data_IF_838739035703
#
_entry.id   IF_838739035703
#
_cell.length_a   1.000
_cell.length_b   1.000
_cell.length_c   1.000
_cell.angle_alpha   90.00
_cell.angle_beta   90.00
_cell.angle_gamma   90.00
#
_symmetry.space_group_name_H-M   'P 1'
#
loop_
_entity.id
_entity.type
_entity.pdbx_description
1 polymer ?
#
# COMPACT_ATOMS: atom_id res chain seq x y z
N UNK A 1 7.48 -11.22 -28.80
CA UNK A 1 7.19 -11.53 -29.52
C UNK A 1 8.52 -13.22 -30.08
N UNK A 2 9.70 -12.54 -30.11
CA UNK A 2 10.48 -13.47 -30.28
C UNK A 2 10.37 -14.71 -29.71
N UNK A 3 9.66 -14.51 -28.44
CA UNK A 3 10.26 -15.73 -27.53
C UNK A 3 8.91 -16.88 -28.10
N UNK A 4 7.58 -16.14 -28.53
CA UNK A 4 6.36 -16.88 -28.87
C UNK A 4 6.83 -17.68 -30.17
N UNK A 5 7.83 -16.66 -31.34
CA UNK A 5 8.49 -17.28 -32.65
C UNK A 5 9.45 -18.35 -32.25
N UNK A 6 10.15 -18.16 -31.21
CA UNK A 6 11.15 -19.48 -30.93
C UNK A 6 10.28 -20.81 -30.52
N UNK A 7 9.63 -20.40 -29.34
CA UNK A 7 8.35 -21.58 -29.01
C UNK A 7 8.21 -22.25 -30.45
N UNK A 8 7.10 -21.86 -31.10
CA UNK A 8 6.43 -22.00 -32.13
C UNK A 8 7.51 -23.08 -33.28
N UNK A 9 8.56 -22.09 -33.32
CA UNK A 9 9.74 -22.61 -34.40
C UNK A 9 10.42 -24.27 -33.46
N UNK A 10 10.51 -24.17 -32.32
CA UNK A 10 10.60 -24.93 -31.96
C UNK A 10 9.99 -26.49 -31.96
N UNK A 11 8.60 -25.66 -31.57
CA UNK A 11 7.58 -27.18 -31.96
C UNK A 11 7.20 -27.84 -33.62
N UNK A 12 7.15 -27.22 -34.22
CA UNK A 12 7.39 -27.75 -35.74
C UNK A 12 9.01 -28.10 -35.70
N UNK A 13 9.41 -28.23 -35.57
CA UNK A 13 11.13 -29.23 -35.45
C UNK A 13 11.01 -30.13 -34.50
N UNK A 14 10.04 -30.44 -33.59
CA UNK A 14 9.79 -30.95 -32.70
C UNK A 14 8.64 -32.44 -33.59
N UNK A 15 7.76 -31.53 -34.47
CA UNK A 15 6.59 -32.45 -34.88
C UNK A 15 7.72 -33.49 -36.24
N UNK A 16 8.19 -32.52 -36.40
CA UNK A 16 9.16 -32.90 -37.46
C UNK A 16 10.12 -33.88 -37.83
N UNK A 17 10.97 -34.06 -36.00
CA UNK A 17 11.90 -34.86 -35.82
C UNK A 17 11.44 -36.24 -34.57
N UNK A 18 10.03 -36.19 -34.60
CA UNK A 18 9.57 -36.70 -33.64
C UNK A 18 10.07 -37.17 -32.42
N UNK A 19 10.75 -36.33 -31.68
CA UNK A 19 11.89 -35.88 -30.69
C UNK A 19 11.43 -35.26 -29.53
N UNK A 20 11.15 -35.91 -28.14
CA UNK A 20 10.77 -35.31 -27.10
C UNK A 20 11.67 -33.96 -26.50
N UNK A 21 12.61 -33.78 -26.77
CA UNK A 21 13.83 -32.70 -26.52
C UNK A 21 13.07 -31.47 -26.95
N UNK A 22 12.63 -31.05 -28.20
CA UNK A 22 12.33 -30.10 -28.48
C UNK A 22 11.12 -30.18 -28.20
N UNK A 23 10.11 -30.93 -28.25
CA UNK A 23 8.62 -30.85 -27.99
C UNK A 23 8.65 -29.81 -26.15
N UNK A 24 9.70 -30.48 -25.00
CA UNK A 24 9.93 -30.19 -23.55
C UNK A 24 10.59 -29.20 -23.78
N UNK A 25 11.28 -28.30 -24.77
CA UNK A 25 11.76 -27.09 -24.71
C UNK A 25 10.96 -26.00 -25.46
N UNK A 26 9.82 -26.86 -26.44
CA UNK A 26 9.07 -25.84 -26.73
C UNK A 26 7.53 -25.24 -25.82
N UNK A 27 7.81 -26.60 -24.87
CA UNK A 27 6.67 -26.30 -23.51
C UNK A 27 7.41 -25.59 -22.58
N UNK A 28 8.68 -25.04 -22.34
CA UNK A 28 9.52 -24.66 -21.42
C UNK A 28 9.03 -22.90 -21.72
N UNK A 29 9.50 -22.99 -22.99
CA UNK A 29 9.55 -21.44 -23.90
C UNK A 29 7.70 -21.12 -23.71
N UNK A 30 6.76 -21.83 -23.99
CA UNK A 30 5.49 -21.24 -24.24
C UNK A 30 5.13 -21.16 -22.51
N UNK A 31 5.34 -22.17 -21.40
CA UNK A 31 5.08 -21.52 -19.95
C UNK A 31 5.61 -20.42 -19.50
N UNK A 32 6.98 -20.08 -20.22
CA UNK A 32 7.46 -18.71 -19.86
C UNK A 32 6.79 -17.75 -20.22
N UNK A 33 6.52 -17.38 -21.57
CA UNK A 33 6.03 -16.33 -22.43
C UNK A 33 4.51 -16.15 -21.27
N UNK A 34 3.66 -17.42 -20.97
CA UNK A 34 2.13 -17.44 -20.18
C UNK A 34 3.12 -17.02 -18.90
N UNK A 35 3.77 -17.24 -18.26
CA UNK A 35 4.42 -16.47 -17.05
C UNK A 35 4.69 -15.01 -16.97
N UNK A 36 5.65 -14.36 -17.84
CA UNK A 36 5.82 -13.06 -18.53
C UNK A 36 4.49 -12.12 -18.87
N UNK A 37 3.91 -12.57 -19.56
CA UNK A 37 2.08 -11.95 -20.15
C UNK A 37 1.73 -12.24 -18.30
N UNK A 38 1.43 -12.94 -17.93
CA UNK A 38 0.69 -12.57 -16.33
C UNK A 38 1.76 -11.97 -15.71
N UNK A 39 2.94 -11.98 -15.68
CA UNK A 39 3.31 -10.81 -14.74
C UNK A 39 3.13 -9.53 -14.86
N UNK A 40 3.32 -8.68 -15.93
CA UNK A 40 3.32 -7.96 -17.10
C UNK A 40 1.84 -7.41 -16.94
N UNK A 41 0.78 -8.39 -16.97
CA UNK A 41 -0.67 -7.85 -16.56
C UNK A 41 -0.48 -7.80 -14.89
N UNK A 42 -0.33 -8.62 -14.02
CA UNK A 42 -0.15 -8.48 -12.61
C UNK A 42 0.17 -6.98 -12.15
N UNK A 43 1.42 -6.58 -13.13
CA UNK A 43 2.25 -5.48 -12.46
C UNK A 43 1.69 -4.02 -13.34
N UNK A 44 0.90 -4.06 -14.25
CA UNK A 44 0.22 -3.17 -14.90
C UNK A 44 -1.57 -2.62 -14.31
N UNK A 45 -1.94 -3.95 -13.58
CA UNK A 45 -3.15 -3.84 -13.00
C UNK A 45 -2.34 -3.22 -11.74
N UNK A 46 -1.39 -3.49 -10.93
CA UNK A 46 -1.34 -3.19 -9.58
C UNK A 46 -0.48 -1.58 -9.61
N UNK A 47 -0.10 -1.02 -10.30
CA UNK A 47 -0.04 0.29 -10.65
C UNK A 47 -1.07 1.14 -11.01
N UNK A 48 -2.23 0.78 -11.82
CA UNK A 48 -3.02 1.03 -12.21
C UNK A 48 -3.92 1.41 -10.47
N UNK A 49 -4.52 0.09 -9.83
CA UNK A 49 -4.68 0.09 -8.41
C UNK A 49 -4.36 0.96 -7.77
N UNK A 50 -2.77 1.42 -7.60
CA UNK A 50 -2.40 2.41 -7.02
C UNK A 50 -2.49 3.59 -7.32
N UNK A 51 -2.05 3.85 -8.75
CA UNK A 51 -2.49 5.03 -8.69
C UNK A 51 -4.11 5.81 -8.37
N UNK A 52 -5.02 5.10 -8.69
CA UNK A 52 -6.80 5.00 -8.28
C UNK A 52 -6.64 5.70 -6.45
N UNK A 53 -5.88 4.67 -6.00
CA UNK A 53 -5.17 4.99 -4.21
C UNK A 53 -5.08 6.24 -4.13
N UNK A 54 -3.94 6.54 -4.74
CA UNK A 54 -3.37 7.41 -4.28
C UNK A 54 -3.89 8.95 -4.71
N UNK A 55 -4.84 8.45 -6.12
CA UNK A 55 -6.01 9.76 -6.23
C UNK A 55 -7.04 10.08 -5.16
N UNK A 56 -7.17 9.19 -4.68
CA UNK A 56 -8.41 9.19 -3.63
C UNK A 56 -7.66 9.38 -2.68
N UNK A 57 -6.76 9.24 -2.11
CA UNK A 57 -6.02 9.86 -0.63
C UNK A 57 -5.78 11.49 -1.53
N UNK A 58 -4.93 12.08 -2.66
CA UNK A 58 -5.00 12.72 -2.80
C UNK A 58 -6.26 14.07 -1.78
N UNK A 59 -7.39 13.42 -2.99
CA UNK A 59 -8.63 14.36 -3.25
C UNK A 59 -8.85 14.84 -1.69
N UNK A 60 -9.38 13.33 -0.73
CA UNK A 60 -9.89 13.27 0.41
C UNK A 60 -8.57 14.17 1.24
N UNK A 61 -7.13 14.49 1.13
CA UNK A 61 -6.39 15.06 1.92
C UNK A 61 -6.46 16.64 1.93
N UNK A 62 -6.79 17.00 0.14
CA UNK A 62 -7.42 18.27 -0.32
C UNK A 62 -8.66 18.68 -0.11
N UNK A 63 -9.57 17.66 0.31
CA UNK A 63 -10.61 18.36 0.56
C UNK A 63 -11.02 18.35 2.16
N UNK A 64 -10.13 17.56 2.96
CA UNK A 64 -10.24 18.00 4.43
C UNK A 64 -9.37 19.39 4.52
N UNK A 65 -8.21 19.33 4.54
CA UNK A 65 -7.36 20.57 4.02
C UNK A 65 -8.45 22.08 4.00
N UNK A 66 -8.80 22.00 2.62
CA UNK A 66 -9.78 22.73 1.99
C UNK A 66 -10.88 23.53 3.39
N UNK A 67 -11.45 22.35 3.56
CA UNK A 67 -12.78 22.53 4.87
C UNK A 67 -12.61 23.00 6.32
N UNK A 68 -11.00 22.80 6.66
CA UNK A 68 -10.77 23.11 7.85
C UNK A 68 -9.87 24.03 7.66
N UNK A 69 -9.60 24.95 6.92
CA UNK A 69 -8.42 25.80 6.67
C UNK A 69 -6.85 25.22 7.03
N UNK A 70 -6.99 24.33 6.37
CA UNK A 70 -5.86 23.36 6.51
C UNK A 70 -4.61 24.03 5.44
N UNK A 71 -3.48 23.54 5.86
CA UNK A 71 -2.22 24.23 5.04
C UNK A 71 -2.36 24.97 4.04
N UNK A 72 -2.50 24.86 2.62
CA UNK A 72 -2.45 26.32 1.95
C UNK A 72 -3.62 26.97 2.12
N UNK A 73 -4.65 26.33 2.08
CA UNK A 73 -5.91 27.04 2.48
C UNK A 73 -6.31 27.88 3.80
N UNK A 74 -5.22 28.25 4.23
CA UNK A 74 -5.62 29.42 5.32
C UNK A 74 -6.92 30.12 5.41
N UNK A 75 -7.03 31.02 6.83
CA UNK A 75 -7.92 32.22 6.77
C UNK A 75 -7.91 33.43 5.53
N UNK A 76 -6.45 33.57 5.56
CA UNK A 76 -5.89 34.19 4.47
C UNK A 76 -6.05 34.16 3.30
N UNK A 77 -6.36 33.28 2.85
CA UNK A 77 -6.57 33.06 1.02
C UNK A 77 -7.58 33.77 0.75
N UNK A 78 -7.43 34.48 -0.39
CA UNK A 78 -8.73 35.72 -1.19
C UNK A 78 -9.39 34.82 -1.87
N UNK A 79 -8.97 33.75 -2.65
CA UNK A 79 -9.81 32.36 -3.68
C UNK A 79 -9.24 31.31 -2.98
N UNK A 80 -9.87 30.55 -1.83
CA UNK A 80 -9.77 29.41 -1.96
C UNK A 80 -10.31 28.22 -2.80
N UNK A 81 -11.63 28.42 -3.17
CA UNK A 81 -11.96 27.75 -4.60
C UNK A 81 -11.08 27.41 -5.56
N UNK A 82 -10.61 28.65 -5.68
CA UNK A 82 -9.71 28.88 -7.58
C UNK A 82 -8.45 28.38 -6.80
N UNK A 83 -7.42 28.23 -5.58
CA UNK A 83 -6.54 27.49 -5.32
C UNK A 83 -6.94 26.37 -5.06
N UNK A 84 -7.83 25.55 -4.63
CA UNK A 84 -8.24 24.07 -4.35
C UNK A 84 -8.20 23.56 -5.96
N UNK A 85 -8.51 24.30 -6.58
CA UNK A 85 -8.83 23.39 -8.22
C UNK A 85 -7.43 23.60 -8.79
N UNK A 86 -6.75 24.86 -8.59
CA UNK A 86 -5.40 24.29 -9.36
C UNK A 86 -4.45 23.64 -8.79
N UNK A 87 -4.61 23.50 -7.52
CA UNK A 87 -3.70 22.49 -6.56
C UNK A 87 -3.87 20.90 -6.93
N UNK A 88 -5.37 20.66 -7.02
CA UNK A 88 -5.96 19.44 -7.15
C UNK A 88 -5.29 18.87 -8.77
N UNK A 89 -5.35 19.82 -9.87
CA UNK A 89 -5.27 19.52 -11.31
C UNK A 89 -4.04 19.48 -11.41
N UNK A 90 -3.21 19.78 -10.73
CA UNK A 90 -1.55 20.21 -10.53
C UNK A 90 -1.10 18.90 -9.92
N UNK A 91 -1.61 18.28 -9.19
CA UNK A 91 -1.17 17.25 -8.70
C UNK A 91 -2.02 15.73 -9.53
N UNK A 92 -3.21 16.26 -9.81
CA UNK A 92 -3.38 15.44 -10.90
C UNK A 92 -2.62 15.25 -11.83
N UNK A 93 -2.18 16.43 -12.88
CA UNK A 93 -0.95 16.17 -13.82
C UNK A 93 -0.18 14.94 -13.64
N UNK A 94 0.17 15.40 -12.25
CA UNK A 94 1.97 14.33 -11.42
C UNK A 94 1.57 12.94 -12.01
N UNK A 95 0.42 12.76 -11.37
CA UNK A 95 -0.71 11.40 -11.74
C UNK A 95 -0.37 11.12 -12.94
N UNK A 96 -1.31 11.46 -13.80
CA UNK A 96 -0.92 11.31 -15.26
C UNK A 96 0.11 10.76 -15.87
N UNK A 97 1.51 11.90 -15.25
CA UNK A 97 2.71 11.46 -16.22
C UNK A 97 3.08 10.20 -15.82
N UNK A 98 2.46 9.52 -14.73
CA UNK A 98 3.03 8.02 -13.98
C UNK A 98 1.90 6.82 -14.64
N UNK A 99 1.26 7.65 -15.29
CA UNK A 99 -0.21 6.40 -16.04
C UNK A 99 -1.14 6.25 -15.51
N UNK A 100 -1.73 7.41 -14.74
CA UNK A 100 -2.93 7.13 -13.94
C UNK A 100 -3.75 7.87 -15.32
N UNK A 101 -4.76 7.50 -15.83
CA UNK A 101 -6.09 7.64 -16.71
C UNK A 101 -6.79 8.13 -16.24
N UNK A 102 -7.26 9.70 -16.41
CA UNK A 102 -8.62 10.59 -15.95
C UNK A 102 -9.91 10.49 -16.77
N UNK A 103 -10.52 9.63 -16.00
CA UNK A 103 -11.69 9.02 -16.54
C UNK A 103 -13.33 10.01 -16.29
N UNK A 104 -12.77 11.38 -15.60
CA UNK A 104 -13.88 12.44 -15.63
C UNK A 104 -14.00 13.25 -16.80
N UNK A 105 -15.30 13.39 -16.89
CA UNK A 105 -16.29 13.84 -18.23
C UNK A 105 -16.60 15.30 -17.49
N UNK A 106 -16.24 16.28 -18.64
CA UNK A 106 -17.07 17.51 -18.31
C UNK A 106 -16.55 18.72 -17.08
N UNK A 107 -16.96 19.97 -17.19
CA UNK A 107 -16.47 21.09 -16.64
C UNK A 107 -17.06 21.18 -14.89
N UNK A 108 -17.60 19.91 -14.85
CA UNK A 108 -18.71 19.86 -13.44
C UNK A 108 -17.61 18.84 -12.26
N UNK A 109 -16.85 18.26 -13.73
CA UNK A 109 -15.93 16.76 -12.60
C UNK A 109 -14.30 17.19 -12.55
N UNK A 110 -14.38 18.79 -12.61
CA UNK A 110 -12.69 19.16 -12.63
C UNK A 110 -12.64 20.47 -11.56
N UNK A 111 -12.02 20.87 -11.37
CA UNK A 111 -11.24 21.85 -10.57
C UNK A 111 -12.19 21.98 -9.91
N UNK A 112 -13.43 23.44 -9.59
CA UNK A 112 -13.94 23.48 -8.76
C UNK A 112 -15.15 23.27 -8.43
N UNK A 113 -15.81 22.14 -9.73
CA UNK A 113 -16.70 21.33 -9.82
C UNK A 113 -16.43 20.42 -8.69
N UNK A 114 -15.24 20.22 -8.18
CA UNK A 114 -14.96 19.12 -7.49
C UNK A 114 -15.54 19.43 -5.43
N UNK A 115 -15.60 20.74 -5.53
CA UNK A 115 -15.92 21.22 -4.12
C UNK A 115 -17.59 21.14 -4.29
N UNK A 116 -17.95 20.37 -3.39
CA UNK A 116 -19.19 20.06 -2.58
C UNK A 116 -19.78 21.11 -1.85
N UNK A 117 -21.06 21.16 -1.62
CA UNK A 117 -21.72 22.24 -0.57
C UNK A 117 -21.54 22.02 0.29
N UNK A 118 -21.26 20.67 0.77
CA UNK A 118 -20.86 20.58 2.08
C UNK A 118 -19.23 20.82 2.47
N UNK A 119 -18.69 20.46 1.79
CA UNK A 119 -17.23 21.58 2.08
C UNK A 119 -17.08 22.46 2.16
N UNK A 120 -17.85 23.64 1.40
CA UNK A 120 -18.30 25.05 1.76
C UNK A 120 -18.97 25.32 2.94
N UNK A 121 -20.21 24.11 3.06
CA UNK A 121 -20.71 24.47 4.90
C UNK A 121 -19.63 24.15 5.93
N UNK A 122 -19.10 23.05 5.93
CA UNK A 122 -17.92 23.08 6.61
C UNK A 122 -17.05 24.06 6.97
N UNK A 123 -16.83 24.29 5.99
CA UNK A 123 -15.58 25.64 5.77
C UNK A 123 -16.42 27.12 6.41
N UNK A 124 -17.63 26.84 5.84
CA UNK A 124 -17.96 28.67 6.51
C UNK A 124 -18.35 28.43 8.09
N UNK A 125 -17.99 27.45 9.08
CA UNK A 125 -18.12 26.92 10.14
C UNK A 125 -17.42 28.15 10.87
N UNK A 126 -17.27 28.38 12.57
CA UNK A 126 -16.58 28.93 13.15
C UNK A 126 -15.43 27.95 13.49
N UNK A 127 -14.51 28.18 14.03
CA UNK A 127 -12.83 27.56 14.13
C UNK A 127 -13.23 26.54 14.77
N UNK A 128 -13.98 26.74 16.12
CA UNK A 128 -13.73 25.57 16.80
C UNK A 128 -14.66 24.61 16.56
N UNK A 129 -15.98 24.68 15.44
CA UNK A 129 -16.66 24.03 15.47
C UNK A 129 -15.79 22.77 13.85
N UNK A 130 -15.07 23.41 12.85
CA UNK A 130 -14.14 23.04 11.94
C UNK A 130 -13.17 22.24 12.80
N UNK A 131 -12.48 22.99 13.68
CA UNK A 131 -11.48 21.55 14.62
C UNK A 131 -12.20 20.71 15.47
N UNK A 132 -13.03 20.60 15.70
CA UNK A 132 -14.30 19.71 16.36
C UNK A 132 -14.16 18.68 15.10
N UNK A 133 -14.73 18.96 13.99
CA UNK A 133 -15.19 18.22 13.03
C UNK A 133 -13.89 16.98 12.11
N UNK A 134 -12.80 17.95 12.30
CA UNK A 134 -11.32 17.47 11.82
C UNK A 134 -11.03 16.75 12.65
N UNK A 135 -11.24 16.83 14.39
CA UNK A 135 -10.43 15.71 14.78
C UNK A 135 -10.87 15.04 15.25
N UNK A 136 -12.47 15.17 15.42
CA UNK A 136 -13.44 13.59 15.02
C UNK A 136 -13.53 12.86 14.07
N UNK A 137 -13.85 13.50 12.70
CA UNK A 137 -14.38 12.92 11.74
C UNK A 137 -12.72 12.52 10.48
N UNK A 138 -11.86 12.72 10.90
CA UNK A 138 -10.00 12.96 10.23
C UNK A 138 -9.36 12.10 10.93
N UNK A 139 -8.93 12.62 12.15
CA UNK A 139 -8.18 12.49 12.55
C UNK A 139 -8.29 11.09 13.69
N UNK A 140 -9.17 11.00 14.04
CA UNK A 140 -9.44 9.92 15.21
C UNK A 140 -10.20 8.51 14.27
N UNK A 141 -10.11 8.83 12.79
CA UNK A 141 -10.40 7.65 11.85
C UNK A 141 -9.30 7.32 11.18
N UNK A 142 -8.60 8.16 11.14
CA UNK A 142 -6.96 7.84 10.68
C UNK A 142 -6.45 7.31 11.87
N UNK A 143 -6.24 7.72 13.39
CA UNK A 143 -5.55 7.19 14.04
C UNK A 143 -6.11 5.69 14.49
N UNK A 144 -7.56 5.44 14.67
CA UNK A 144 -8.45 3.64 14.93
C UNK A 144 -7.64 2.99 13.56
N UNK A 145 -7.57 3.30 12.36
CA UNK A 145 -6.83 2.93 11.00
C UNK A 145 -5.51 1.94 11.23
N UNK A 146 -4.80 3.42 12.01
CA UNK A 146 -3.55 2.87 11.92
C UNK A 146 -3.22 2.05 13.01
N UNK A 147 -3.69 2.17 14.26
CA UNK A 147 -3.65 1.30 15.32
C UNK A 147 -3.94 -0.40 15.29
N UNK A 148 -5.29 -0.27 14.22
CA UNK A 148 -5.22 -1.37 13.91
C UNK A 148 -4.65 -2.48 12.79
N UNK A 149 -4.06 -1.64 12.13
CA UNK A 149 -3.14 -1.95 11.02
C UNK A 149 -1.93 -2.48 11.86
N UNK A 150 -1.05 -1.75 12.96
CA UNK A 150 -0.37 -1.92 13.72
C UNK A 150 -0.18 -3.96 14.18
N UNK A 151 -1.64 -3.77 15.06
CA UNK A 151 -2.08 -4.49 15.74
C UNK A 151 -1.82 -5.67 14.56
N UNK A 152 -2.78 -5.83 13.49
CA UNK A 152 -3.03 -7.19 12.50
C UNK A 152 -1.65 -7.62 12.19
N UNK A 153 -0.23 -6.07 11.65
CA UNK A 153 0.51 -6.54 10.91
C UNK A 153 1.49 -7.68 12.52
N UNK A 154 1.84 -7.02 13.56
CA UNK A 154 2.25 -7.27 14.64
C UNK A 154 1.78 -8.76 14.90
N UNK A 155 0.30 -9.24 15.02
CA UNK A 155 -0.10 -10.33 14.86
C UNK A 155 0.04 -11.56 14.19
N UNK A 156 -0.13 -11.09 12.57
CA UNK A 156 0.65 -11.47 11.79
C UNK A 156 2.06 -12.19 11.53
N UNK A 157 2.79 -11.02 12.30
CA UNK A 157 4.13 -11.44 12.30
C UNK A 157 4.76 -12.40 13.50
N UNK A 158 4.13 -12.21 14.42
CA UNK A 158 4.42 -13.38 15.71
C UNK A 158 3.55 -15.00 15.20
N UNK A 159 2.35 -15.15 14.53
CA UNK A 159 1.65 -15.79 13.81
C UNK A 159 3.07 -16.89 13.12
N UNK A 160 3.26 -16.20 12.36
CA UNK A 160 4.08 -16.44 11.06
C UNK A 160 5.64 -17.07 11.82
N UNK A 161 5.93 -16.28 12.72
CA UNK A 161 7.42 -16.58 13.10
C UNK A 161 7.25 -18.23 14.36
N UNK A 162 5.52 -18.30 14.72
CA UNK A 162 5.35 -19.54 15.39
C UNK A 162 5.41 -20.75 14.48
N UNK A 163 4.71 -20.35 13.76
CA UNK A 163 4.57 -21.67 12.55
C UNK A 163 5.52 -22.09 12.07
N UNK A 164 6.73 -21.08 11.40
CA UNK A 164 8.48 -21.30 10.75
C UNK A 164 9.21 -21.70 12.33
N UNK A 165 8.91 -21.49 13.58
CA UNK A 165 9.60 -22.16 14.74
C UNK A 165 9.00 -23.56 15.03
N UNK A 166 7.69 -23.72 14.69
CA UNK A 166 7.20 -24.93 15.13
C UNK A 166 7.50 -26.34 13.95
N UNK A 167 7.60 -25.43 12.74
CA UNK A 167 8.23 -26.24 11.57
C UNK A 167 9.53 -26.74 11.45
N UNK A 168 10.29 -26.26 11.87
CA UNK A 168 11.68 -26.33 12.18
C UNK A 168 12.42 -27.23 13.45
N UNK A 169 11.48 -27.09 14.74
CA UNK A 169 11.58 -28.26 15.44
C UNK A 169 11.16 -29.11 15.45
N UNK A 170 9.90 -29.21 14.74
CA UNK A 170 9.67 -30.59 14.06
C UNK A 170 10.15 -31.57 13.31
N UNK A 171 11.00 -30.45 12.18
CA UNK A 171 11.81 -30.96 11.42
C UNK A 171 13.52 -31.52 12.20
N UNK A 172 13.37 -30.75 13.33
CA UNK A 172 14.82 -30.90 14.05
C UNK A 172 14.43 -32.27 14.45
N UNK A 173 13.14 -32.82 15.53
CA UNK A 173 13.11 -33.97 16.03
C UNK A 173 12.78 -35.11 14.90
N UNK A 174 12.01 -34.72 13.75
CA UNK A 174 11.85 -36.08 13.07
C UNK A 174 13.82 -36.24 12.56
N UNK A 175 14.73 -35.49 12.17
CA UNK A 175 15.97 -35.68 11.72
C UNK A 175 16.83 -36.21 12.92
N UNK A 176 16.27 -35.94 14.13
CA UNK A 176 16.89 -36.81 15.72
C UNK A 176 16.55 -38.33 15.81
N UNK A 177 15.07 -38.44 15.46
CA UNK A 177 14.53 -39.74 15.42
C UNK A 177 14.89 -40.66 14.40
N UNK A 178 15.32 -39.70 13.40
CA UNK A 178 15.44 -40.77 11.94
C UNK A 178 17.40 -41.06 12.21
N UNK A 179 17.88 -40.42 13.21
CA UNK A 179 19.34 -40.58 12.75
C UNK A 179 19.48 -41.64 14.72
N UNK A 180 18.31 -41.70 15.02
CA UNK A 180 19.01 -42.67 15.86
C UNK A 180 17.79 -44.16 15.74
N UNK A 181 17.35 -44.24 14.13
CA UNK A 181 16.84 -45.62 13.71
C UNK A 181 15.43 -45.92 13.85
N UNK A 182 14.70 -44.86 14.73
CA UNK A 182 13.42 -45.12 15.46
C UNK A 182 12.26 -45.04 14.20
N UNK A 183 12.31 -44.16 13.11
CA UNK A 183 11.04 -43.92 11.95
C UNK A 183 12.22 -44.37 10.71
N UNK A 184 11.62 -45.45 9.60
CA UNK A 184 11.99 -45.19 8.67
C UNK A 184 11.09 -45.09 7.15
N UNK A 185 12.17 -44.54 5.98
CA UNK A 185 11.02 -44.56 4.92
C UNK A 185 10.64 -42.92 4.25
N UNK A 186 10.15 -42.21 5.57
CA UNK A 186 9.32 -41.21 4.70
C UNK A 186 10.69 -39.85 5.12
N UNK A 187 10.58 -39.04 4.37
CA UNK A 187 11.16 -37.58 4.59
C UNK A 187 10.66 -36.78 5.08
N UNK A 188 10.00 -36.98 6.09
CA UNK A 188 9.25 -35.71 7.26
C UNK A 188 10.11 -34.75 7.33
N UNK A 189 11.46 -34.26 7.65
CA UNK A 189 12.57 -33.67 7.70
C UNK A 189 12.67 -32.54 6.40
N UNK A 190 12.57 -33.43 5.26
CA UNK A 190 12.81 -32.45 4.17
C UNK A 190 11.59 -31.55 3.72
N UNK A 191 10.42 -32.47 3.77
CA UNK A 191 9.08 -31.55 3.97
C UNK A 191 8.96 -30.25 5.09
N UNK A 192 8.93 -30.58 6.00
CA UNK A 192 9.16 -29.83 6.84
C UNK A 192 10.08 -28.50 7.00
N UNK A 193 11.16 -28.88 6.37
CA UNK A 193 12.41 -27.93 6.68
C UNK A 193 12.29 -27.46 5.54
N UNK A 194 11.83 -27.43 3.98
CA UNK A 194 11.03 -26.61 2.66
C UNK A 194 9.49 -25.82 3.38
N UNK A 195 9.00 -26.65 4.12
CA UNK A 195 7.76 -25.48 5.05
C UNK A 195 8.24 -24.89 5.50
N UNK A 196 9.15 -24.60 6.60
CA UNK A 196 9.94 -23.47 7.27
C UNK A 196 10.54 -22.70 6.47
N UNK A 197 11.45 -23.07 5.14
CA UNK A 197 12.07 -22.26 4.08
C UNK A 197 11.13 -21.65 3.27
N UNK A 198 9.62 -22.15 3.07
CA UNK A 198 8.95 -21.24 2.55
C UNK A 198 8.27 -20.27 3.26
N UNK A 199 7.63 -20.32 5.09
CA UNK A 199 7.65 -19.83 6.01
C UNK A 199 8.56 -18.55 6.10
N UNK A 200 9.98 -18.54 6.19
CA UNK A 200 10.41 -17.29 6.10
C UNK A 200 10.64 -17.16 4.83
N UNK A 201 10.56 -17.32 3.73
CA UNK A 201 10.21 -16.51 2.30
C UNK A 201 8.83 -15.73 2.41
N UNK A 202 8.36 -16.57 2.89
CA UNK A 202 6.53 -15.38 3.07
C UNK A 202 6.72 -14.17 3.80
N UNK A 203 8.04 -14.20 4.97
CA UNK A 203 7.86 -13.49 6.02
C UNK A 203 8.45 -12.18 5.48
N UNK A 204 9.72 -12.36 4.80
CA UNK A 204 10.31 -11.38 3.99
C UNK A 204 9.74 -10.81 2.82
N UNK A 205 8.75 -11.66 2.15
CA UNK A 205 8.20 -10.70 0.97
C UNK A 205 7.14 -9.77 1.78
N UNK A 206 6.35 -10.41 3.02
CA UNK A 206 5.46 -9.60 3.70
C UNK A 206 5.74 -8.60 4.37
N UNK A 207 7.32 -8.59 4.93
CA UNK A 207 7.36 -7.20 5.79
C UNK A 207 6.94 -7.36 6.71
N UNK A 208 6.08 -8.16 7.69
CA UNK A 208 5.55 -7.55 8.67
C UNK A 208 5.97 -6.50 9.83
N UNK A 209 7.48 -6.54 10.28
CA UNK A 209 7.76 -6.03 10.90
C UNK A 209 8.35 -4.53 10.67
N UNK A 210 8.54 -4.01 9.37
CA UNK A 210 9.00 -3.20 9.00
C UNK A 210 7.54 -2.39 8.77
N UNK A 211 6.64 -3.18 8.36
CA UNK A 211 4.83 -2.66 8.79
C UNK A 211 4.26 -2.41 9.92
N UNK A 212 4.68 -2.86 10.86
CA UNK A 212 4.23 -2.62 12.74
C UNK A 212 4.74 -1.71 12.98
N UNK A 213 6.46 -1.61 12.41
CA UNK A 213 6.93 -0.42 12.97
C UNK A 213 6.74 1.29 12.36
N UNK A 214 6.16 0.95 11.12
CA UNK A 214 5.78 2.04 10.70
C UNK A 214 4.24 2.62 11.11
N UNK A 215 3.43 2.10 10.98
CA UNK A 215 1.53 2.16 12.07
C UNK A 215 2.12 2.27 12.89
N UNK A 216 3.29 1.83 13.85
CA UNK A 216 2.87 2.21 15.40
C UNK A 216 3.65 3.70 15.50
N UNK A 217 4.91 4.00 14.65
CA UNK A 217 5.09 5.57 15.10
C UNK A 217 3.83 6.10 14.58
N UNK A 218 3.30 6.36 13.68
CA UNK A 218 2.36 6.80 12.88
C UNK A 218 1.17 7.27 13.72
N UNK A 219 0.61 6.02 14.32
CA UNK A 219 -0.26 6.08 15.31
C UNK A 219 0.28 6.85 16.63
N UNK A 220 1.52 6.94 17.02
CA UNK A 220 2.12 7.73 17.95
C UNK A 220 2.25 8.95 17.47
N UNK A 221 2.13 9.65 16.28
CA UNK A 221 2.42 11.08 15.95
C UNK A 221 1.20 11.56 16.07
N UNK A 222 0.56 10.86 15.21
CA UNK A 222 -1.01 11.26 15.16
C UNK A 222 -1.74 11.47 16.50
N UNK A 223 -1.61 10.86 17.76
CA UNK A 223 -1.74 11.00 18.86
C UNK A 223 -1.40 12.36 20.03
N UNK A 224 -0.11 12.09 19.41
CA UNK A 224 0.70 13.81 20.03
C UNK A 224 0.12 14.64 19.37
N UNK A 225 0.08 14.72 17.85
CA UNK A 225 -0.33 16.16 16.98
C UNK A 225 -2.30 16.53 17.58
N UNK A 226 -2.80 14.83 18.01
CA UNK A 226 -4.31 15.23 18.39
C UNK A 226 -4.48 16.10 19.67
N UNK A 227 -3.46 15.38 20.25
CA UNK A 227 -3.32 16.37 21.95
C UNK A 227 -3.08 17.54 21.49
N UNK A 228 -2.24 17.73 20.72
CA UNK A 228 -1.46 19.32 20.65
C UNK A 228 -3.16 20.36 19.92
N UNK A 229 -3.45 19.85 19.01
CA UNK A 229 -4.18 20.05 17.73
C UNK A 229 -5.79 20.40 18.80
N UNK A 230 -6.08 19.96 20.20
CA UNK A 230 -7.46 19.77 21.08
C UNK A 230 -6.92 20.93 21.66
N UNK A 231 -5.30 21.21 22.66
CA UNK A 231 -5.69 22.08 23.82
C UNK A 231 -4.39 22.95 23.47
N UNK A 232 -3.26 23.10 22.77
CA UNK A 232 -2.49 24.41 22.13
C UNK A 232 -2.43 24.81 20.94
N UNK A 233 -3.29 24.20 19.91
CA UNK A 233 -3.42 25.18 18.63
C UNK A 233 -4.77 25.81 18.25
N UNK A 234 -3.58 27.43 18.07
CA UNK A 234 -4.68 28.13 17.97
C UNK A 234 -5.15 28.29 16.53
N UNK A 235 -6.11 29.42 16.18
CA UNK A 235 -6.43 29.49 14.47
C UNK A 235 -5.53 29.80 14.11
N UNK A 236 -4.32 30.59 14.71
CA UNK A 236 -3.26 31.00 13.92
C UNK A 236 -2.03 29.51 13.16
N UNK A 237 -2.07 28.97 14.08
CA UNK A 237 -1.60 27.62 13.89
C UNK A 237 -1.93 26.57 13.17
N UNK A 238 -3.27 26.68 13.36
CA UNK A 238 -4.30 25.68 12.81
C UNK A 238 -3.73 25.43 11.11
N UNK A 239 -3.44 25.66 10.43
CA UNK A 239 -3.13 25.98 9.08
C UNK A 239 -2.02 24.44 8.92
N UNK A 240 -0.36 24.92 9.37
CA UNK A 240 0.34 24.36 9.77
C UNK A 240 -0.05 22.28 10.53
N UNK A 241 -0.75 22.72 11.66
CA UNK A 241 -0.73 21.42 12.53
C UNK A 241 -1.75 20.73 11.21
N UNK A 242 -2.82 21.28 10.26
CA UNK A 242 -3.47 19.73 9.71
C UNK A 242 -2.92 19.65 8.49
N UNK A 243 -1.65 20.67 7.96
CA UNK A 243 -0.82 20.29 6.79
C UNK A 243 0.25 18.79 7.25
N UNK A 244 0.56 19.51 8.38
CA UNK A 244 1.69 18.12 9.34
C UNK A 244 0.54 16.56 9.04
N UNK A 245 -0.48 17.15 9.95
CA UNK A 245 -1.33 15.77 10.28
C UNK A 245 -1.45 14.94 8.85
N UNK A 246 -2.04 15.72 7.74
CA UNK A 246 -2.30 15.21 6.79
C UNK A 246 -0.66 14.68 5.63
N UNK A 247 0.12 15.20 6.27
CA UNK A 247 1.63 15.12 5.71
C UNK A 247 2.23 13.25 6.80
N UNK A 248 2.03 13.18 7.75
CA UNK A 248 2.36 11.92 8.66
C UNK A 248 0.82 10.84 7.97
N UNK A 249 -0.14 11.11 7.56
CA UNK A 249 -1.29 10.06 7.28
C UNK A 249 -1.11 9.18 5.74
N UNK A 250 0.42 10.52 4.81
CA UNK A 250 0.03 9.95 3.45
C UNK A 250 1.02 8.87 3.12
N UNK A 251 0.39 8.09 1.74
CA UNK A 251 0.69 6.90 1.39
C UNK A 251 2.38 7.66 1.41
N UNK A 252 2.78 8.26 0.81
CA UNK A 252 4.51 8.12 0.38
C UNK A 252 5.24 7.90 2.12
N UNK A 253 4.67 9.06 2.74
CA UNK A 253 5.08 8.98 4.33
C UNK A 253 5.34 7.27 5.24
N UNK A 254 4.43 6.66 4.47
CA UNK A 254 4.03 5.26 4.64
C UNK A 254 5.30 4.39 4.43
N UNK A 255 5.16 4.62 3.04
CA UNK A 255 6.22 4.08 2.15
C UNK A 255 7.74 3.93 2.63
N UNK A 256 8.17 5.88 3.07
CA UNK A 256 9.27 5.72 3.67
C UNK A 256 9.50 5.82 4.56
N UNK A 257 8.72 5.48 5.47
CA UNK A 257 8.62 4.40 7.12
C UNK A 257 9.34 3.11 6.50
N UNK A 258 8.20 2.51 5.82
CA UNK A 258 8.55 1.10 5.76
C UNK A 258 10.03 0.52 4.88
N UNK A 259 10.63 2.00 4.31
CA UNK A 259 12.05 1.90 3.45
C UNK A 259 12.83 1.40 4.41
N UNK A 260 13.30 3.05 5.14
CA UNK A 260 14.11 3.69 5.82
C UNK A 260 13.79 3.87 7.33
N UNK A 261 12.75 3.50 8.03
CA UNK A 261 12.39 3.74 8.85
C UNK A 261 13.11 2.75 10.56
N UNK A 262 13.44 1.43 10.21
CA UNK A 262 13.92 0.34 11.03
C UNK A 262 15.23 -0.10 10.28
#
# INVERSE_FOLDING_TARGET
MLLLLSATAMAMLAERFNSHIPAALAALLYAFTIAIGLHIARRRARAQWRAHRDVAELLKSLAWQYMVHGGPFHSRVPDPDGLFAERLEERLRELRRVGWEDSRNGAHSRGTGQITPVMRTVRAKPFAARREIYLRDRQLEQFVWYKNRASESHRASVRWSSVTAALTGLALLAAVLRALGVIGGWDLTGLLSAGAAAGVAWQEVRRHRPLTYAYSLIEQDLETLRVSMSKTVTEAGWAEAVAEAERIVSPQHTDWLVRFGG
#
